data_IF_512713034472
#
_entry.id   IF_512713034472
#
_cell.length_a   1.000
_cell.length_b   1.000
_cell.length_c   1.000
_cell.angle_alpha   90.00
_cell.angle_beta   90.00
_cell.angle_gamma   90.00
#
_symmetry.space_group_name_H-M   'P 1'
#
loop_
_entity.id
_entity.type
_entity.pdbx_description
1 polymer ?
#
# COMPACT_ATOMS: atom_id res chain seq x y z
N UNK A 1 -15.13 -18.38 -17.05
CA UNK A 1 -15.08 -17.20 -15.70
C UNK A 1 -14.60 -16.02 -15.61
N UNK A 2 -14.89 -14.64 -15.79
CA UNK A 2 -14.56 -14.02 -15.48
C UNK A 2 -13.32 -14.12 -14.13
N UNK A 3 -12.13 -13.51 -14.58
CA UNK A 3 -11.24 -13.06 -12.81
C UNK A 3 -11.73 -12.24 -12.16
N UNK A 4 -11.86 -12.27 -10.78
CA UNK A 4 -11.85 -11.42 -9.57
C UNK A 4 -10.66 -10.25 -10.16
N UNK A 5 -11.07 -8.84 -9.84
CA UNK A 5 -10.41 -7.73 -10.40
C UNK A 5 -9.42 -7.80 -8.88
N UNK A 6 -7.98 -7.64 -9.03
CA UNK A 6 -7.08 -7.82 -8.17
C UNK A 6 -7.42 -6.51 -7.15
N UNK A 7 -7.64 -6.68 -6.01
CA UNK A 7 -7.75 -5.73 -4.86
C UNK A 7 -7.15 -4.69 -3.99
N UNK A 8 -6.99 -3.62 -4.46
CA UNK A 8 -5.30 -2.95 -4.11
C UNK A 8 -5.96 -2.57 -2.72
N UNK A 9 -5.79 -2.55 -1.47
CA UNK A 9 -5.81 -1.73 -0.05
C UNK A 9 -5.02 -0.09 -0.34
N UNK A 10 -5.59 0.72 0.20
CA UNK A 10 -4.70 2.08 0.30
C UNK A 10 -5.29 2.58 1.71
N UNK A 11 -3.85 2.71 2.48
CA UNK A 11 -4.08 2.96 3.77
C UNK A 11 -3.33 4.62 3.72
N UNK A 12 -3.71 5.76 4.55
CA UNK A 12 -3.58 6.92 4.43
C UNK A 12 -4.21 7.64 5.29
N UNK A 13 -4.00 8.63 5.98
CA UNK A 13 -4.48 9.52 6.50
C UNK A 13 -4.91 10.74 5.97
N UNK A 14 -4.97 11.27 4.57
CA UNK A 14 -5.09 12.11 3.91
C UNK A 14 -6.06 11.78 2.92
N UNK A 15 -6.99 12.16 3.33
CA UNK A 15 -8.27 12.15 2.06
C UNK A 15 -8.16 12.26 1.12
N UNK A 16 -7.48 13.41 0.66
CA UNK A 16 -7.19 13.42 -0.71
C UNK A 16 -6.55 12.79 -1.40
N UNK A 17 -5.81 12.21 -0.52
CA UNK A 17 -4.82 11.51 -1.40
C UNK A 17 -4.94 9.88 -1.24
N UNK A 18 -6.15 9.44 -0.63
CA UNK A 18 -6.70 8.45 -0.63
C UNK A 18 -8.20 8.23 -1.68
N UNK A 19 -8.76 9.58 -2.34
CA UNK A 19 -9.26 9.39 -3.31
C UNK A 19 -8.51 9.79 -4.72
N UNK A 20 -7.22 10.25 -4.60
CA UNK A 20 -6.70 10.06 -5.50
C UNK A 20 -6.09 8.76 -6.23
N UNK A 21 -5.40 8.18 -5.58
CA UNK A 21 -4.85 6.72 -5.54
C UNK A 21 -6.22 5.80 -6.09
N UNK A 22 -7.25 5.68 -5.44
CA UNK A 22 -8.36 4.60 -5.95
C UNK A 22 -8.51 5.33 -6.69
N UNK A 23 -8.84 6.67 -7.48
CA UNK A 23 -9.27 6.77 -8.51
C UNK A 23 -7.89 6.52 -9.54
N UNK A 24 -6.91 6.48 -9.25
CA UNK A 24 -6.20 5.78 -10.45
C UNK A 24 -6.21 4.57 -10.33
N UNK A 25 -6.04 3.40 -9.10
CA UNK A 25 -6.45 2.04 -9.16
C UNK A 25 -7.35 1.68 -10.28
N UNK A 26 -9.36 2.43 -9.97
CA UNK A 26 -10.30 1.97 -10.88
C UNK A 26 -9.90 2.27 -12.34
N UNK A 27 -9.33 3.20 -12.92
CA UNK A 27 -8.93 3.94 -13.79
C UNK A 27 -8.09 2.53 -14.74
N UNK A 28 -7.25 1.50 -13.90
CA UNK A 28 -6.06 0.78 -14.24
C UNK A 28 -6.88 -0.72 -14.65
N UNK A 29 -8.30 -0.39 -13.77
CA UNK A 29 -9.11 -1.96 -13.88
C UNK A 29 -9.20 -2.47 -12.57
N UNK A 30 -8.37 -1.99 -11.59
CA UNK A 30 -8.30 -3.12 -10.19
C UNK A 30 -9.45 -2.10 -9.32
N UNK A 31 -9.96 -3.36 -8.24
CA UNK A 31 -10.65 -2.85 -6.68
C UNK A 31 -9.85 -2.12 -6.02
N UNK A 32 -10.70 -0.93 -5.65
CA UNK A 32 -9.92 -0.20 -4.66
C UNK A 32 -10.55 0.20 -3.48
N UNK A 33 -10.06 -0.61 -2.32
CA UNK A 33 -10.46 -0.14 -0.68
C UNK A 33 -9.23 0.65 0.19
N UNK A 34 -10.26 1.85 0.63
CA UNK A 34 -9.45 2.80 1.15
C UNK A 34 -9.57 2.54 2.68
N UNK A 35 -8.76 3.26 3.42
CA UNK A 35 -8.41 2.88 4.92
C UNK A 35 -7.78 4.00 5.51
N UNK A 36 -8.63 4.92 6.58
CA UNK A 36 -8.11 6.13 6.82
C UNK A 36 -6.83 5.79 8.13
N UNK A 37 -6.66 4.56 8.53
CA UNK A 37 -5.46 4.08 9.86
C UNK A 37 -5.19 2.91 9.28
N UNK A 38 -3.96 2.40 9.50
CA UNK A 38 -3.09 1.30 9.67
C UNK A 38 -4.19 0.46 10.52
N UNK A 39 -5.20 0.56 11.51
CA UNK A 39 -5.36 0.04 12.10
C UNK A 39 -6.99 -0.40 11.73
N UNK A 40 -7.72 0.76 11.42
CA UNK A 40 -8.89 0.15 10.30
C UNK A 40 -8.85 -0.29 9.31
N UNK A 41 -7.33 -0.52 8.83
CA UNK A 41 -6.81 -1.68 7.76
C UNK A 41 -7.16 -2.98 8.54
N UNK A 42 -6.45 -3.30 9.88
CA UNK A 42 -5.79 -4.54 10.39
C UNK A 42 -7.54 -4.71 10.81
N UNK A 43 -8.85 -3.97 10.83
CA UNK A 43 -9.84 -4.14 11.82
C UNK A 43 -10.90 -4.94 10.86
N UNK A 44 -10.36 -4.96 9.81
CA UNK A 44 -11.24 -4.84 8.21
C UNK A 44 -11.01 -6.46 7.74
N UNK A 45 -12.50 -6.79 7.05
CA UNK A 45 -12.48 -8.21 6.36
C UNK A 45 -11.53 -8.39 5.01
N UNK A 46 -10.57 -7.06 4.57
CA UNK A 46 -10.80 -6.88 3.13
C UNK A 46 -9.11 -7.20 3.38
N UNK A 47 -8.33 -7.49 4.70
CA UNK A 47 -6.70 -7.50 4.72
C UNK A 47 -6.84 -9.09 4.04
N UNK A 48 -7.30 -10.25 3.85
CA UNK A 48 -6.68 -11.47 3.38
C UNK A 48 -7.05 -11.30 1.66
N UNK A 49 -7.97 -10.43 1.61
CA UNK A 49 -8.80 -10.25 0.12
C UNK A 49 -7.72 -9.84 -0.89
N UNK A 50 -6.59 -8.64 0.03
CA UNK A 50 -5.60 -7.53 -0.27
C UNK A 50 -4.92 -8.18 -1.49
N UNK A 51 -4.50 -7.72 -2.50
CA UNK A 51 -3.51 -8.39 -3.21
C UNK A 51 -2.44 -7.84 -3.20
N UNK A 52 -2.53 -6.50 -3.29
CA UNK A 52 -1.35 -5.50 -2.86
C UNK A 52 -1.90 -4.28 -2.03
N UNK A 53 -1.06 -3.35 -1.34
CA UNK A 53 -1.00 -2.97 -0.40
C UNK A 53 -0.38 -1.49 -0.22
N UNK A 54 -0.48 -0.44 -0.51
CA UNK A 54 -0.35 1.05 -0.40
C UNK A 54 -0.18 1.73 0.77
N UNK A 55 0.36 2.00 1.53
CA UNK A 55 0.04 2.61 2.97
C UNK A 55 1.19 3.92 2.97
N UNK A 56 1.11 5.08 3.15
CA UNK A 56 2.21 6.28 4.00
C UNK A 56 3.01 5.94 5.07
N UNK A 57 3.72 6.29 4.72
CA UNK A 57 4.60 6.08 5.99
C UNK A 57 4.56 6.49 6.83
N UNK A 58 4.20 7.87 7.13
CA UNK A 58 3.62 8.43 8.17
C UNK A 58 2.61 9.31 8.49
N UNK A 59 1.73 8.05 9.59
CA UNK A 59 0.70 8.38 9.75
C UNK A 59 0.10 8.03 11.72
N UNK A 60 -0.83 9.01 11.83
CA UNK A 60 -0.33 8.78 13.30
C UNK A 60 -1.19 7.47 13.69
N UNK A 61 -0.30 7.03 15.18
CA UNK A 61 -0.77 5.50 15.77
C UNK A 61 0.52 4.55 14.83
N UNK A 62 -0.25 3.82 14.35
CA UNK A 62 0.77 2.99 13.59
C UNK A 62 1.09 3.61 12.17
N UNK A 63 3.20 3.66 11.63
CA UNK A 63 3.17 3.43 10.47
C UNK A 63 3.23 2.49 9.30
N UNK A 64 3.45 3.22 8.67
CA UNK A 64 3.37 1.80 7.19
C UNK A 64 4.27 1.35 7.21
N UNK A 65 5.43 1.91 7.64
CA UNK A 65 6.44 0.69 8.03
C UNK A 65 5.77 -0.47 9.15
N UNK A 66 5.35 0.17 10.44
CA UNK A 66 5.20 -0.98 11.43
C UNK A 66 3.97 -1.53 11.38
N UNK A 67 3.02 -1.08 9.94
CA UNK A 67 2.06 -1.94 9.70
C UNK A 67 2.16 -3.11 8.88
N UNK A 68 3.44 -2.99 7.80
CA UNK A 68 3.68 -4.15 7.31
C UNK A 68 4.86 -5.00 7.97
N UNK A 69 5.10 -4.93 9.02
CA UNK A 69 6.10 -5.48 10.60
C UNK A 69 5.21 -6.34 10.74
N UNK A 70 3.84 -5.84 11.06
CA UNK A 70 2.67 -6.40 11.88
C UNK A 70 1.98 -7.63 11.25
N UNK A 71 1.80 -7.19 9.88
CA UNK A 71 1.73 -8.07 9.07
C UNK A 71 2.46 -9.24 8.92
N UNK A 72 3.70 -9.01 8.33
CA UNK A 72 4.77 -10.41 8.54
C UNK A 72 4.48 -11.09 9.79
N UNK A 73 4.22 -10.59 10.98
CA UNK A 73 4.35 -11.00 12.13
C UNK A 73 3.36 -11.83 11.86
N UNK A 74 2.16 -11.46 11.71
CA UNK A 74 0.82 -12.44 11.57
C UNK A 74 0.84 -13.76 10.78
N UNK A 75 1.90 -14.21 9.92
CA UNK A 75 2.03 -14.45 9.05
C UNK A 75 1.64 -14.39 7.77
N UNK A 76 1.10 -12.84 7.67
CA UNK A 76 0.69 -12.47 6.21
C UNK A 76 1.39 -12.18 5.01
N UNK A 77 2.00 -12.83 3.67
CA UNK A 77 2.54 -12.30 3.04
C UNK A 77 1.71 -11.23 1.75
N UNK A 78 1.41 -9.79 2.05
CA UNK A 78 0.85 -8.94 0.88
C UNK A 78 2.12 -7.92 0.57
N UNK A 79 2.39 -8.20 -0.81
CA UNK A 79 3.39 -6.93 -1.49
C UNK A 79 2.67 -5.87 -1.00
N UNK A 80 3.66 -4.85 -0.53
CA UNK A 80 3.35 -3.32 -0.13
C UNK A 80 4.28 -2.58 -0.72
N UNK A 81 3.24 -1.01 -0.84
CA UNK A 81 3.94 -0.35 -1.24
C UNK A 81 3.92 1.27 -0.62
N UNK A 82 5.28 1.70 -0.01
CA UNK A 82 5.41 2.77 1.01
C UNK A 82 5.55 3.80 0.27
N UNK A 83 4.66 4.73 0.19
CA UNK A 83 4.54 6.51 0.16
C UNK A 83 4.66 7.21 1.13
N UNK A 84 5.77 8.13 0.84
CA UNK A 84 6.13 9.41 2.13
C UNK A 84 6.03 11.00 0.94
N UNK A 85 5.58 12.08 1.99
CA UNK A 85 5.92 13.12 1.57
C UNK A 85 7.64 13.54 2.03
N UNK A 86 7.82 12.64 3.21
CA UNK A 86 9.21 13.25 3.18
C UNK A 86 10.06 11.96 3.72
N UNK A 87 10.82 12.03 2.21
CA UNK A 87 11.89 10.53 1.93
C UNK A 87 12.46 10.46 3.44
N UNK A 88 13.33 9.47 3.67
CA UNK A 88 14.10 9.10 4.52
C UNK A 88 14.74 8.34 4.14
N UNK A 89 15.94 8.15 3.87
CA UNK A 89 17.59 7.05 3.28
C UNK A 89 17.30 6.24 4.31
N UNK A 90 17.48 6.37 5.31
CA UNK A 90 17.42 5.10 6.30
C UNK A 90 15.90 4.36 6.60
N UNK A 91 14.94 5.04 7.18
CA UNK A 91 13.96 4.74 6.37
C UNK A 91 13.34 3.66 5.51
N UNK A 92 13.98 4.32 4.62
CA UNK A 92 13.84 2.98 2.94
C UNK A 92 14.55 1.79 2.83
N UNK A 93 16.01 2.17 3.44
CA UNK A 93 16.79 1.04 3.52
C UNK A 93 16.15 0.08 4.54
N UNK A 94 15.49 0.34 5.56
CA UNK A 94 15.09 -0.58 6.46
C UNK A 94 13.83 -1.26 5.52
N UNK A 95 12.89 -0.33 5.30
CA UNK A 95 11.70 -1.37 4.21
C UNK A 95 12.15 -2.39 3.17
N UNK A 96 13.26 -1.58 2.59
CA UNK A 96 13.77 -2.60 1.72
C UNK A 96 14.50 -3.89 2.32
N UNK A 97 15.14 -3.65 3.39
CA UNK A 97 14.95 -4.85 3.85
C UNK A 97 14.22 -5.77 4.72
N UNK A 98 13.27 -4.90 4.73
CA UNK A 98 11.72 -5.70 5.23
C UNK A 98 10.85 -6.36 4.56
N UNK A 99 11.43 -6.19 2.77
CA UNK A 99 10.22 -6.70 1.90
C UNK A 99 9.52 -5.85 1.19
N UNK A 100 9.49 -4.27 1.62
CA UNK A 100 8.67 -3.65 0.79
C UNK A 100 8.89 -3.56 -0.99
N UNK A 101 8.25 -3.29 -1.18
CA UNK A 101 8.32 -3.97 -2.85
C UNK A 101 8.62 -2.45 -3.47
N UNK A 102 8.03 -1.50 -2.92
CA UNK A 102 8.34 -0.03 -3.46
C UNK A 102 8.54 1.28 -2.32
N UNK A 103 9.17 1.87 -2.58
CA UNK A 103 9.14 3.40 -1.61
C UNK A 103 8.87 4.43 -2.65
N UNK A 104 7.88 5.47 -2.68
CA UNK A 104 7.92 6.44 -3.13
C UNK A 104 7.84 7.87 -2.85
N UNK A 105 8.30 8.76 -2.97
CA UNK A 105 8.04 9.99 -2.83
C UNK A 105 7.01 10.64 -3.41
N UNK A 106 6.12 11.45 -2.24
CA UNK A 106 4.94 12.39 -2.88
C UNK A 106 5.73 13.71 -3.76
N UNK A 107 5.12 14.42 -4.65
CA UNK A 107 4.25 13.64 -5.84
C UNK A 107 4.86 12.68 -6.74
N UNK A 108 3.94 11.18 -5.98
CA UNK A 108 4.96 10.47 -7.22
C UNK A 108 4.56 9.94 -8.49
N UNK A 109 5.65 9.69 -9.71
CA UNK A 109 4.79 9.46 -11.09
C UNK A 109 3.79 8.03 -10.77
N UNK A 110 3.03 8.72 -11.53
CA UNK A 110 1.75 7.38 -12.12
C UNK A 110 2.43 5.81 -12.46
N UNK A 111 3.42 6.34 -13.47
CA UNK A 111 4.46 5.12 -13.96
C UNK A 111 4.98 4.43 -13.09
N UNK A 112 5.83 4.68 -12.09
CA UNK A 112 6.42 4.54 -11.30
C UNK A 112 6.08 3.79 -9.99
N UNK A 113 4.22 4.29 -9.87
CA UNK A 113 2.93 3.40 -8.87
C UNK A 113 2.62 2.79 -9.48
N UNK A 114 2.69 2.33 -10.99
CA UNK A 114 2.05 1.08 -11.61
C UNK A 114 3.21 -0.08 -12.01
N UNK A 115 4.30 0.49 -12.27
CA UNK A 115 5.32 -0.69 -12.30
C UNK A 115 5.67 -1.42 -11.19
N UNK A 116 5.32 -0.60 -9.71
CA UNK A 116 5.27 -1.22 -8.66
C UNK A 116 3.62 -2.48 -8.42
N UNK A 117 3.11 -1.82 -8.77
CA UNK A 117 1.86 -2.27 -8.63
C UNK A 117 1.83 -3.75 -9.92
N UNK A 118 2.15 -3.69 -10.74
CA UNK A 118 2.26 -4.88 -11.56
C UNK A 118 3.47 -6.00 -11.42
N UNK A 119 4.17 -5.34 -11.00
CA UNK A 119 5.73 -6.18 -10.03
C UNK A 119 4.67 -6.78 -9.24
N UNK A 120 4.21 -6.51 -8.44
CA UNK A 120 3.41 -7.27 -7.32
C UNK A 120 2.40 -8.42 -7.07
N UNK A 121 1.80 -7.88 -8.85
CA UNK A 121 0.74 -8.96 -8.88
C UNK A 121 1.34 -9.88 -9.83
N UNK A 122 2.14 -9.77 -10.23
CA UNK A 122 3.21 -10.46 -11.30
C UNK A 122 3.57 -12.28 -10.30
N UNK A 123 3.24 -13.17 -10.90
CA UNK A 123 4.43 -14.43 -9.60
C UNK A 123 5.27 -14.62 -10.81
#
# INVERSE_FOLDING_TARGET
MPKAKPVISIVDDDESMREAVKGLMKSWGYTAEVFASAEEFLSSRRVPRTACLIADVMMPGMTGLELHRHLVASGKTIPTILITAHPDDGVRERALQDGIIGYLSKPFSEDDLMACIRSSLTV
#
